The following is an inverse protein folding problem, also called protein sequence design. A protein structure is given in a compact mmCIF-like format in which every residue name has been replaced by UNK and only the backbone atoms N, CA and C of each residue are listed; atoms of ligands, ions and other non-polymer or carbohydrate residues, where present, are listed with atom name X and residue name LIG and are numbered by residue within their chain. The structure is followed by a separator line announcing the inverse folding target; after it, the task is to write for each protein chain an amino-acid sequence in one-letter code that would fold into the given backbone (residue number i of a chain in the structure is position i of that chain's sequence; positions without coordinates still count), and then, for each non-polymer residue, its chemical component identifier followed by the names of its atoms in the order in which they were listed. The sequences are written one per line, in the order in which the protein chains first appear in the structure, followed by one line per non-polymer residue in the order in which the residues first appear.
data_IF_658683226395
#
_entry.id   IF_658683226395
#
_cell.length_a   1.000
_cell.length_b   1.000
_cell.length_c   1.000
_cell.angle_alpha   90.00
_cell.angle_beta   90.00
_cell.angle_gamma   90.00
#
_symmetry.space_group_name_H-M   'P 1'
#
loop_
_entity.id
_entity.type
_entity.pdbx_description
1 polymer ?
#
# COMPACT_ATOMS: atom_id res chain seq x y z
N UNK A 1 14.01 42.30 -47.93
CA UNK A 1 15.11 43.15 -47.46
C UNK A 1 14.39 43.93 -46.53
N UNK A 2 15.23 45.00 -45.03
CA UNK A 2 14.41 45.72 -45.18
C UNK A 2 13.60 45.13 -43.54
N UNK A 3 14.38 45.37 -42.20
CA UNK A 3 12.96 46.01 -41.38
C UNK A 3 12.32 46.94 -41.41
N UNK A 4 10.96 46.99 -41.23
CA UNK A 4 10.54 48.44 -39.95
C UNK A 4 9.22 48.17 -39.24
N UNK A 5 9.51 48.43 -37.92
CA UNK A 5 8.93 48.59 -36.58
C UNK A 5 8.19 50.12 -37.20
N UNK A 6 7.11 49.53 -36.51
CA UNK A 6 5.89 50.82 -36.33
C UNK A 6 5.13 50.86 -34.69
N UNK A 7 5.09 51.35 -34.03
CA UNK A 7 4.99 50.99 -32.73
C UNK A 7 3.42 52.41 -32.75
N UNK A 8 1.74 52.26 -31.75
CA UNK A 8 1.31 52.75 -32.15
C UNK A 8 0.84 52.55 -30.36
N UNK A 9 0.23 53.83 -29.84
CA UNK A 9 -0.12 53.71 -28.24
C UNK A 9 -1.33 53.59 -27.66
N UNK A 10 -1.65 53.30 -26.54
CA UNK A 10 -1.40 53.95 -25.30
C UNK A 10 -1.60 52.96 -24.31
N UNK A 11 -0.95 52.84 -22.76
CA UNK A 11 -1.35 52.57 -21.66
C UNK A 11 -0.88 51.47 -21.39
N UNK A 12 -0.62 51.01 -20.31
CA UNK A 12 -0.04 51.61 -19.01
C UNK A 12 -1.15 50.90 -17.57
N UNK A 13 0.52 51.22 -16.79
CA UNK A 13 0.54 50.59 -15.55
C UNK A 13 0.91 49.49 -14.95
N UNK A 14 1.95 49.33 -14.66
CA UNK A 14 2.95 47.93 -13.67
C UNK A 14 2.66 46.52 -13.75
N UNK A 15 3.74 46.02 -14.62
CA UNK A 15 3.55 44.50 -14.15
C UNK A 15 4.54 44.13 -12.76
N UNK A 16 3.73 43.96 -11.82
CA UNK A 16 3.88 43.16 -10.00
C UNK A 16 4.17 42.03 -11.01
N UNK A 17 5.44 41.48 -10.59
CA UNK A 17 5.52 39.94 -10.50
C UNK A 17 4.91 39.08 -9.31
N UNK A 18 4.31 38.55 -9.33
CA UNK A 18 3.69 37.32 -8.68
C UNK A 18 3.69 35.93 -9.17
N UNK A 19 4.51 34.99 -8.06
CA UNK A 19 4.68 34.02 -8.99
C UNK A 19 3.62 32.88 -8.60
N UNK A 20 2.99 32.29 -9.75
CA UNK A 20 1.89 30.90 -9.65
C UNK A 20 2.30 30.11 -9.27
N UNK A 21 2.39 29.68 -7.87
CA UNK A 21 3.07 27.93 -7.59
C UNK A 21 1.44 27.51 -8.14
N UNK A 22 1.82 26.46 -8.89
CA UNK A 22 1.69 25.38 -8.88
C UNK A 22 0.61 24.39 -8.10
N UNK A 23 -0.16 24.48 -7.52
CA UNK A 23 -0.78 23.96 -6.73
C UNK A 23 -1.40 22.45 -6.31
N UNK A 24 -0.15 21.35 -6.98
CA UNK A 24 -0.50 20.00 -7.11
C UNK A 24 -0.14 19.16 -5.56
N UNK A 25 -1.77 19.35 -5.09
CA UNK A 25 -1.93 18.55 -3.50
C UNK A 25 -3.30 18.53 -3.52
N UNK A 26 -3.57 17.16 -3.96
CA UNK A 26 -4.72 16.55 -4.25
C UNK A 26 -4.48 15.79 -3.67
N UNK A 27 -3.57 15.58 -1.96
CA UNK A 27 -3.88 14.45 -1.39
C UNK A 27 -5.00 14.10 -0.71
N UNK A 28 -6.24 13.48 -1.13
CA UNK A 28 -7.28 13.41 -0.14
C UNK A 28 -6.96 12.22 0.57
N UNK A 29 -6.51 13.15 1.88
CA UNK A 29 -6.45 12.77 3.47
C UNK A 29 -8.42 12.28 3.66
N UNK A 30 -8.26 11.14 4.54
CA UNK A 30 -9.50 10.72 5.51
C UNK A 30 -9.87 11.68 6.07
N UNK A 31 -10.98 12.49 6.32
CA UNK A 31 -11.31 13.49 7.18
C UNK A 31 -12.27 12.84 8.56
N UNK A 32 -11.52 12.58 9.72
CA UNK A 32 -12.31 12.04 10.41
C UNK A 32 -12.91 13.21 11.61
N UNK A 33 -13.88 13.02 10.70
CA UNK A 33 -15.01 14.57 11.88
C UNK A 33 -15.70 13.92 12.85
N UNK A 34 -15.55 13.21 14.29
CA UNK A 34 -16.54 12.79 15.33
C UNK A 34 -15.42 13.42 16.51
N UNK A 35 -15.78 14.47 17.59
CA UNK A 35 -15.26 14.83 18.17
C UNK A 35 -15.33 13.51 19.12
N UNK A 36 -13.99 13.33 19.64
CA UNK A 36 -13.85 11.80 20.58
C UNK A 36 -12.61 12.48 21.20
N UNK A 37 -12.35 13.25 22.59
CA UNK A 37 -11.17 13.28 23.30
C UNK A 37 -10.17 11.61 23.53
N UNK A 38 -9.78 11.66 22.21
CA UNK A 38 -8.54 10.34 22.23
C UNK A 38 -7.53 11.33 23.27
N UNK A 39 -7.13 10.41 24.70
CA UNK A 39 -6.30 10.69 25.85
C UNK A 39 -5.30 11.02 25.00
N UNK A 40 -4.60 11.87 25.46
CA UNK A 40 -3.05 12.54 25.04
C UNK A 40 -2.31 11.49 24.89
N UNK A 41 -1.96 10.39 23.01
CA UNK A 41 -0.90 9.83 23.12
C UNK A 41 -1.46 9.78 21.45
N UNK A 42 -0.76 10.27 20.67
CA UNK A 42 -1.62 10.15 19.20
C UNK A 42 -1.50 8.79 18.61
N UNK A 43 -2.51 8.57 17.61
CA UNK A 43 -2.96 7.14 17.20
C UNK A 43 -1.89 6.99 16.65
N UNK A 44 -1.41 5.10 16.95
CA UNK A 44 -0.23 4.64 16.49
C UNK A 44 -0.58 3.79 15.49
N UNK A 45 -0.28 3.96 14.56
CA UNK A 45 -0.67 2.89 12.77
C UNK A 45 0.24 3.19 11.72
N UNK A 46 0.15 1.84 10.96
CA UNK A 46 0.72 1.97 9.67
C UNK A 46 -0.17 2.06 8.94
N UNK A 47 -0.65 2.49 7.53
CA UNK A 47 -1.21 2.35 6.54
C UNK A 47 -0.42 2.02 5.28
N UNK A 48 -0.25 1.17 4.80
CA UNK A 48 0.67 0.54 3.50
C UNK A 48 0.16 0.03 2.54
N UNK A 49 0.64 0.62 0.93
CA UNK A 49 0.24 -0.68 0.19
C UNK A 49 1.01 -0.73 -1.09
N UNK A 50 0.69 -1.43 -2.25
CA UNK A 50 1.57 -1.78 -3.44
C UNK A 50 0.92 -1.38 -4.73
N UNK A 51 1.29 -0.78 -5.41
CA UNK A 51 0.85 -0.33 -6.69
C UNK A 51 1.56 -1.18 -7.92
N UNK A 52 2.19 -2.39 -7.61
CA UNK A 52 3.17 -2.97 -8.41
C UNK A 52 2.46 -4.77 -8.06
N UNK A 53 2.57 -5.13 -9.11
CA UNK A 53 2.10 -6.56 -9.36
C UNK A 53 3.65 -7.58 -8.85
N UNK A 54 3.12 -8.86 -7.90
CA UNK A 54 3.92 -9.50 -7.43
C UNK A 54 3.78 -10.89 -7.54
N UNK A 55 4.42 -11.77 -8.32
CA UNK A 55 4.15 -12.87 -8.95
C UNK A 55 5.42 -13.86 -8.93
N UNK A 56 5.82 -14.64 -8.04
CA UNK A 56 7.13 -15.33 -7.51
C UNK A 56 7.37 -16.20 -8.29
N UNK A 57 8.49 -16.51 -8.66
CA UNK A 57 9.29 -17.29 -9.46
C UNK A 57 9.43 -18.90 -8.96
N UNK A 58 8.94 -19.15 -7.54
CA UNK A 58 8.92 -19.91 -6.87
C UNK A 58 8.09 -20.42 -5.96
N UNK A 59 7.40 -21.81 -5.67
CA UNK A 59 6.57 -22.02 -5.01
C UNK A 59 6.89 -21.69 -2.86
N UNK A 60 7.83 -21.12 -2.76
CA UNK A 60 8.02 -21.15 -1.61
C UNK A 60 8.03 -19.54 -0.97
N UNK A 61 7.83 -19.72 0.70
CA UNK A 61 7.16 -18.52 1.15
C UNK A 61 8.47 -17.20 0.61
N UNK A 62 7.47 -16.16 -0.11
CA UNK A 62 7.88 -14.42 -0.68
C UNK A 62 7.32 -13.28 0.02
N UNK A 63 8.07 -12.51 0.84
CA UNK A 63 7.53 -11.62 1.68
C UNK A 63 6.92 -10.52 0.24
N UNK A 64 5.54 -10.21 0.86
CA UNK A 64 5.06 -8.96 0.44
C UNK A 64 6.11 -7.55 0.39
N UNK A 65 6.51 -6.78 -0.74
CA UNK A 65 6.80 -5.61 -0.71
C UNK A 65 5.72 -5.04 -0.70
N UNK A 66 5.84 -3.19 -0.17
CA UNK A 66 4.88 -1.90 -0.19
C UNK A 66 5.87 -1.13 -1.13
N UNK A 67 5.65 -0.29 -1.74
CA UNK A 67 5.70 1.18 -2.30
C UNK A 67 4.99 2.29 -2.22
N UNK A 68 4.34 2.52 -1.18
CA UNK A 68 3.33 3.53 -0.98
C UNK A 68 3.04 3.49 0.61
N UNK A 69 3.29 4.62 1.01
CA UNK A 69 3.17 4.75 2.33
C UNK A 69 1.41 6.18 2.59
N UNK A 70 0.42 5.05 2.98
CA UNK A 70 -0.70 5.95 3.00
C UNK A 70 -1.46 6.76 3.86
N UNK A 71 -0.39 5.98 5.02
CA UNK A 71 -0.28 6.85 6.30
C UNK A 71 0.31 6.17 7.58
N UNK A 72 0.95 6.95 8.36
CA UNK A 72 1.77 6.20 9.69
C UNK A 72 1.96 7.57 10.50
N UNK A 73 2.22 6.72 11.53
CA UNK A 73 2.64 7.12 13.22
C UNK A 73 2.99 6.43 14.25
N UNK A 74 4.31 6.65 14.60
CA UNK A 74 4.25 5.98 15.83
C UNK A 74 4.61 4.08 15.38
N UNK A 75 4.94 4.39 14.18
CA UNK A 75 5.30 2.85 13.73
C UNK A 75 6.50 3.46 12.38
N UNK A 76 7.42 2.60 12.52
CA UNK A 76 8.75 2.89 11.39
C UNK A 76 7.99 1.67 9.93
N UNK A 77 8.52 2.54 9.34
CA UNK A 77 8.98 2.08 7.76
C UNK A 77 10.18 2.59 6.44
N UNK A 78 10.95 1.91 5.85
CA UNK A 78 12.21 2.21 5.12
C UNK A 78 11.64 1.61 3.83
N UNK A 79 11.83 2.64 2.51
CA UNK A 79 11.65 2.42 1.65
C UNK A 79 12.75 1.32 0.42
N UNK A 80 14.14 1.61 1.53
CA UNK A 80 14.93 0.82 1.54
C UNK A 80 14.91 -1.23 1.70
N UNK A 81 14.09 -0.88 2.61
CA UNK A 81 13.37 -2.45 3.15
C UNK A 81 12.00 -2.93 2.76
N UNK A 82 11.47 -2.64 1.65
CA UNK A 82 10.21 -2.84 1.84
C UNK A 82 8.88 -3.89 2.08
N UNK A 83 9.99 -4.74 2.64
CA UNK A 83 9.27 -5.81 3.56
C UNK A 83 8.64 -5.43 5.17
N UNK A 84 9.53 -4.46 5.62
CA UNK A 84 9.33 -4.39 6.91
C UNK A 84 9.01 -3.52 7.73
N UNK A 85 7.52 -3.77 8.19
CA UNK A 85 6.82 -2.58 9.16
C UNK A 85 7.58 -2.77 10.58
N UNK A 86 7.83 -2.17 11.01
CA UNK A 86 8.56 -1.49 12.63
C UNK A 86 7.92 -0.88 13.79
N UNK A 87 7.62 -2.06 14.69
CA UNK A 87 6.75 -1.50 15.75
C UNK A 87 7.72 -0.55 16.63
N UNK A 88 7.13 0.57 17.00
CA UNK A 88 8.34 1.47 17.84
C UNK A 88 7.80 1.81 18.97
N UNK A 89 6.31 1.36 19.50
CA UNK A 89 5.92 1.46 20.87
C UNK A 89 5.61 0.08 21.20
N UNK A 90 5.42 -0.26 22.39
CA UNK A 90 4.46 -1.82 22.43
C UNK A 90 3.06 -1.25 22.77
N UNK A 91 2.58 -2.69 22.51
CA UNK A 91 1.22 -2.78 23.20
C UNK A 91 0.54 -4.20 22.60
N UNK A 92 -0.74 -3.97 22.27
CA UNK A 92 -1.60 -4.86 21.46
C UNK A 92 -2.02 -3.89 20.08
N UNK A 93 -1.82 -4.55 18.78
CA UNK A 93 -1.98 -4.16 17.96
C UNK A 93 -2.89 -5.04 16.86
N UNK A 94 -3.84 -4.56 16.17
CA UNK A 94 -4.74 -5.23 15.01
C UNK A 94 -3.94 -4.86 14.00
N UNK A 95 -3.58 -6.40 12.76
CA UNK A 95 -3.22 -6.38 11.71
C UNK A 95 -3.66 -6.79 10.87
N UNK A 96 -4.58 -6.00 9.42
CA UNK A 96 -4.94 -6.69 8.39
C UNK A 96 -4.35 -6.71 7.19
N UNK A 97 -3.94 -8.08 6.73
CA UNK A 97 -3.57 -7.58 5.19
C UNK A 97 -4.27 -8.44 4.64
N UNK A 98 -4.78 -7.05 3.03
CA UNK A 98 -5.95 -7.62 2.42
C UNK A 98 -5.09 -7.94 1.14
N UNK A 99 -4.94 -9.02 0.11
CA UNK A 99 -4.48 -8.89 -1.19
C UNK A 99 -5.15 -9.24 -2.40
N UNK A 100 -5.10 -8.16 -3.18
CA UNK A 100 -6.20 -8.49 -4.77
C UNK A 100 -5.21 -9.38 -5.13
N UNK A 101 -5.82 -10.83 -5.44
CA UNK A 101 -4.83 -12.11 -6.24
C UNK A 101 -5.92 -12.34 -7.85
N UNK A 102 -4.51 -12.70 -8.47
CA UNK A 102 -4.75 -12.71 -9.66
C UNK A 102 -3.97 -13.77 -10.66
N UNK A 103 -3.69 -14.11 -11.81
CA UNK A 103 -3.00 -14.62 -12.71
C UNK A 103 -2.68 -14.54 -14.38
N UNK A 104 -2.00 -14.24 -14.88
CA UNK A 104 -1.79 -13.88 -16.45
C UNK A 104 -1.85 -14.80 -17.38
N UNK A 105 -2.43 -16.61 -17.10
CA UNK A 105 -2.61 -17.51 -17.78
C UNK A 105 -3.05 -18.35 -16.83
N UNK A 106 -3.81 -19.53 -17.77
CA UNK A 106 -3.84 -20.99 -17.72
C UNK A 106 -5.10 -21.06 -16.32
N UNK A 107 -5.48 -22.62 -16.38
CA UNK A 107 -7.38 -22.75 -16.79
C UNK A 107 -7.25 -24.15 -15.59
N UNK A 108 -6.38 -24.01 -14.50
CA UNK A 108 -6.34 -25.24 -13.55
C UNK A 108 -6.57 -24.37 -12.32
N UNK A 109 -7.16 -25.12 -11.16
CA UNK A 109 -7.35 -24.13 -9.52
C UNK A 109 -5.79 -24.55 -9.14
N UNK A 110 -5.14 -23.07 -8.70
CA UNK A 110 -3.80 -23.12 -8.49
C UNK A 110 -4.22 -22.51 -7.40
N UNK A 111 -3.58 -22.45 -6.03
CA UNK A 111 -3.74 -21.28 -4.85
C UNK A 111 -3.02 -20.72 -4.44
N UNK A 112 -3.24 -19.30 -3.63
CA UNK A 112 -2.36 -18.16 -3.20
C UNK A 112 -2.28 -18.61 -1.58
N UNK A 113 -1.65 -18.84 -0.60
CA UNK A 113 -1.23 -18.62 1.02
C UNK A 113 -1.29 -17.10 0.90
N UNK A 114 -1.63 -16.65 2.12
CA UNK A 114 -1.41 -15.29 2.80
C UNK A 114 -1.53 -15.49 4.39
N UNK A 115 -0.13 -15.12 5.08
CA UNK A 115 -0.37 -15.03 6.10
C UNK A 115 0.66 -14.19 6.54
N UNK A 116 0.85 -13.92 7.70
CA UNK A 116 1.78 -12.81 8.84
C UNK A 116 2.84 -13.33 9.61
N UNK A 117 4.00 -12.62 9.57
CA UNK A 117 5.30 -13.26 9.88
C UNK A 117 5.36 -11.69 11.36
N UNK A 118 6.42 -11.92 11.93
CA UNK A 118 6.73 -11.27 13.20
C UNK A 118 7.99 -11.59 13.83
N UNK A 119 8.94 -10.77 13.15
CA UNK A 119 10.67 -11.00 12.91
C UNK A 119 11.07 -12.53 12.35
N UNK A 120 10.68 -12.53 11.52
CA UNK A 120 10.82 -13.67 10.44
C UNK A 120 10.14 -15.01 10.82
N UNK A 121 9.29 -14.75 11.73
CA UNK A 121 9.01 -16.39 11.88
C UNK A 121 7.28 -16.21 11.76
N UNK A 122 6.66 -16.90 11.17
CA UNK A 122 5.07 -17.29 10.85
C UNK A 122 4.57 -16.84 12.23
N UNK A 123 3.08 -16.19 12.10
CA UNK A 123 2.47 -16.20 13.01
C UNK A 123 1.37 -17.53 13.10
N UNK A 124 1.15 -17.92 14.27
CA UNK A 124 0.46 -19.46 14.33
C UNK A 124 -1.24 -18.99 13.92
N UNK A 125 -2.14 -19.82 13.19
CA UNK A 125 -3.21 -19.75 12.56
C UNK A 125 -3.49 -18.16 12.22
N UNK A 126 -2.40 -17.22 11.52
CA UNK A 126 -2.62 -16.51 10.76
C UNK A 126 -2.89 -16.81 9.04
N UNK A 127 -2.72 -17.96 8.86
CA UNK A 127 -2.81 -18.68 7.54
C UNK A 127 -3.72 -18.62 6.78
N UNK A 128 -4.28 -18.42 5.19
CA UNK A 128 -5.74 -18.00 4.82
C UNK A 128 -5.42 -18.53 3.40
N UNK A 129 -5.89 -19.34 2.67
CA UNK A 129 -5.84 -19.75 0.93
C UNK A 129 -6.82 -19.49 0.15
N UNK A 130 -6.86 -18.81 -1.04
CA UNK A 130 -7.98 -18.87 -2.19
C UNK A 130 -7.31 -19.12 -3.34
N UNK A 131 -8.69 -20.03 -4.02
CA UNK A 131 -8.23 -20.58 -5.28
C UNK A 131 -8.27 -19.81 -6.70
N UNK A 132 -7.45 -19.44 -7.47
CA UNK A 132 -7.50 -18.42 -8.71
C UNK A 132 -7.55 -19.85 -9.98
N UNK A 133 -8.85 -20.02 -10.36
CA UNK A 133 -9.44 -20.66 -11.39
C UNK A 133 -8.82 -20.41 -12.62
N UNK A 134 -8.39 -19.34 -12.89
CA UNK A 134 -8.70 -18.42 -14.84
C UNK A 134 -8.17 -17.30 -14.82
N UNK A 135 -7.29 -16.91 -15.86
CA UNK A 135 -7.04 -15.80 -15.68
C UNK A 135 -8.25 -14.49 -15.38
N UNK A 136 -9.26 -14.99 -16.19
CA UNK A 136 -10.49 -13.68 -15.65
C UNK A 136 -10.71 -13.67 -14.40
N UNK A 137 -10.37 -14.12 -13.62
CA UNK A 137 -10.54 -14.35 -12.02
C UNK A 137 -9.75 -13.98 -10.97
N UNK A 138 -10.41 -13.45 -10.49
CA UNK A 138 -9.60 -12.19 -9.26
C UNK A 138 -10.28 -12.07 -8.56
N UNK A 139 -9.66 -11.89 -6.77
CA UNK A 139 -10.26 -12.73 -5.51
C UNK A 139 -9.60 -11.77 -4.41
N UNK A 140 -9.67 -10.97 -3.48
CA UNK A 140 -9.06 -10.38 -2.49
C UNK A 140 -9.56 -11.23 -1.06
N UNK A 141 -7.96 -12.01 -1.07
CA UNK A 141 -7.43 -12.39 0.18
C UNK A 141 -7.03 -11.79 1.61
N UNK A 142 -7.58 -12.46 2.59
CA UNK A 142 -7.34 -11.45 3.23
C UNK A 142 -6.79 -12.17 5.02
N UNK A 143 -5.91 -11.82 5.36
CA UNK A 143 -5.41 -12.85 6.50
C UNK A 143 -5.25 -11.46 7.38
N UNK A 144 -5.60 -11.65 8.62
CA UNK A 144 -5.70 -11.11 10.00
C UNK A 144 -5.62 -11.60 11.37
N UNK A 145 -4.67 -10.93 12.41
CA UNK A 145 -5.00 -11.02 13.31
C UNK A 145 -4.27 -10.07 14.36
N UNK A 146 -4.42 -10.08 15.88
CA UNK A 146 -4.42 -9.36 16.64
C UNK A 146 -3.49 -9.64 18.31
N UNK A 147 -2.92 -9.10 18.26
CA UNK A 147 -1.30 -9.86 19.60
C UNK A 147 -0.88 -8.63 20.18
N UNK A 148 -0.30 -8.97 21.05
CA UNK A 148 0.68 -8.09 21.44
C UNK A 148 2.13 -8.32 21.38
N UNK A 149 2.69 -7.26 20.58
CA UNK A 149 4.18 -6.46 19.62
C UNK A 149 5.13 -5.79 21.17
N UNK A 150 6.35 -5.91 20.82
CA UNK A 150 7.64 -5.01 21.92
C UNK A 150 7.55 -4.11 20.46
N UNK A 151 8.02 -2.74 21.01
CA UNK A 151 9.51 -1.91 20.31
C UNK A 151 10.43 -2.66 19.95
N UNK A 152 10.56 -2.64 18.54
CA UNK A 152 11.31 -3.44 17.42
C UNK A 152 11.10 -4.65 16.78
N UNK A 153 9.96 -5.03 17.27
CA UNK A 153 9.21 -6.22 16.42
C UNK A 153 9.38 -5.69 15.43
N UNK A 154 9.35 -6.50 14.27
CA UNK A 154 9.48 -6.44 12.36
C UNK A 154 8.32 -7.40 12.25
N UNK A 155 7.39 -6.39 12.04
CA UNK A 155 6.30 -6.86 11.12
C UNK A 155 6.44 -7.27 9.59
N UNK A 156 6.29 -8.18 9.03
CA UNK A 156 6.13 -8.66 7.57
C UNK A 156 5.08 -9.17 7.14
N UNK A 157 4.09 -9.38 5.90
CA UNK A 157 3.18 -10.09 5.08
C UNK A 157 4.14 -11.09 4.38
N UNK A 158 3.90 -12.44 4.12
CA UNK A 158 3.72 -13.29 3.60
C UNK A 158 3.31 -14.25 2.33
N UNK A 159 3.17 -14.68 1.85
CA UNK A 159 2.77 -15.36 0.80
C UNK A 159 3.32 -16.59 -0.06
N UNK A 160 2.93 -17.59 -0.76
CA UNK A 160 3.35 -18.38 -1.40
C UNK A 160 2.44 -19.07 -2.47
N UNK A 161 2.07 -19.12 -3.86
CA UNK A 161 1.79 -19.78 -4.98
C UNK A 161 2.00 -21.22 -5.15
N UNK A 162 1.00 -21.90 -5.35
CA UNK A 162 1.04 -23.37 -5.58
C UNK A 162 1.32 -23.50 -6.80
N UNK A 163 1.70 -22.61 -7.91
CA UNK A 163 2.48 -23.10 -9.33
C UNK A 163 3.02 -22.18 -9.64
N UNK A 164 4.01 -21.61 -10.90
CA UNK A 164 4.55 -20.73 -10.79
C UNK A 164 4.68 -20.90 -12.87
N UNK A 165 5.05 -20.32 -13.48
CA UNK A 165 4.82 -19.61 -14.56
C UNK A 165 3.66 -19.25 -16.02
N UNK A 166 2.71 -19.24 -15.02
CA UNK A 166 1.34 -18.99 -15.07
C UNK A 166 0.98 -17.17 -14.85
N UNK A 167 1.93 -16.87 -14.08
CA UNK A 167 1.75 -15.57 -13.22
C UNK A 167 0.96 -15.13 -12.53
N UNK A 168 0.81 -16.30 -11.72
CA UNK A 168 -0.10 -16.56 -10.06
C UNK A 168 0.87 -16.06 -9.40
N UNK A 169 -0.14 -14.91 -8.33
CA UNK A 169 0.40 -13.96 -7.54
C UNK A 169 -0.56 -12.79 -6.83
N UNK A 170 -0.02 -11.59 -6.55
CA UNK A 170 -1.26 -10.86 -6.11
C UNK A 170 -0.45 -9.58 -7.04
N UNK A 171 -1.51 -8.85 -7.80
CA UNK A 171 -1.39 -7.87 -8.69
C UNK A 171 -2.30 -6.62 -8.52
N UNK A 172 -1.99 -5.53 -8.91
CA UNK A 172 -2.44 -4.30 -9.20
C UNK A 172 -2.85 -4.21 -10.43
N UNK A 173 -3.72 -3.19 -10.42
CA UNK A 173 -4.68 -2.85 -11.86
C UNK A 173 -5.25 -1.11 -11.29
N UNK A 174 -4.67 -0.56 -12.31
CA UNK A 174 -5.54 0.89 -12.36
C UNK A 174 -6.00 1.05 -13.40
N UNK A 175 -7.91 0.78 -13.59
CA UNK A 175 -8.65 1.00 -14.43
C UNK A 175 -8.91 2.79 -14.37
N UNK A 176 -9.48 2.61 -16.11
CA UNK A 176 -9.24 4.06 -16.68
C UNK A 176 -10.83 4.78 -15.98
N UNK A 177 -10.20 5.90 -15.46
CA UNK A 177 -11.67 6.84 -14.25
C UNK A 177 -11.72 6.56 -13.29
N UNK A 178 -10.86 5.11 -12.87
CA UNK A 178 -11.62 4.79 -11.27
C UNK A 178 -9.97 5.19 -10.23
N UNK A 179 -9.87 5.05 -9.02
CA UNK A 179 -9.33 4.67 -7.94
C UNK A 179 -8.48 3.26 -8.43
N UNK A 180 -6.66 3.28 -8.10
CA UNK A 180 -6.28 2.11 -8.45
C UNK A 180 -6.29 1.11 -7.61
N UNK A 181 -6.11 0.02 -7.81
CA UNK A 181 -6.51 -1.22 -7.27
C UNK A 181 -5.47 -2.08 -6.42
N UNK A 182 -4.31 -1.87 -5.77
CA UNK A 182 -3.05 -2.34 -5.14
C UNK A 182 -3.67 -3.54 -5.08
N UNK A 183 -1.52 -4.45 -5.01
CA UNK A 183 -1.80 -5.62 -5.19
C UNK A 183 -1.74 -6.34 -3.86
N UNK A 184 -1.73 -5.76 -2.71
CA UNK A 184 -1.77 -5.47 -1.39
C UNK A 184 -2.31 -4.31 -0.37
N UNK A 185 -3.09 -3.78 0.41
CA UNK A 185 -3.30 -2.94 1.50
C UNK A 185 -2.91 -3.61 2.62
N UNK A 186 -2.41 -2.87 3.78
CA UNK A 186 -2.03 -3.55 4.82
C UNK A 186 -2.33 -2.32 5.94
N UNK A 187 -3.29 -2.73 7.21
CA UNK A 187 -3.37 -2.14 7.68
C UNK A 187 -2.47 -2.79 9.12
N UNK A 188 -1.79 -1.37 10.41
CA UNK A 188 -1.35 -1.82 11.31
C UNK A 188 -1.66 -1.02 12.73
N UNK A 189 -2.85 -1.24 13.77
CA UNK A 189 -3.54 -0.27 14.31
C UNK A 189 -2.84 -0.56 15.88
N UNK A 190 -2.36 0.52 16.41
CA UNK A 190 -2.41 -0.18 18.20
C UNK A 190 -3.29 0.16 18.47
N UNK A 191 -3.98 -1.16 19.21
CA UNK A 191 -5.50 -0.84 19.92
C UNK A 191 -5.22 -0.15 21.47
N UNK A 192 -6.58 0.17 21.73
CA UNK A 192 -6.84 1.33 23.44
C UNK A 192 -5.57 0.41 24.25
#
# INVERSE_FOLDING_TARGET
MMRHSQQLWVGGVVVGVLAILLGLGLMGGFSSNTGVSAAQGGSVFAQLSSLKTQQPTTTGPTLMTFDQIDGLSGMGFNPAKPTDIVVQKEGAYLIIAAAQLGRSSGESDDYVDLWIRVNGKDVDNSNTRETIRNAAFTDVLVSQGAGPLKAGDVIQVAYSVSATGKGLGIIATTPKNEAAIPSIILTVAKLP
#
